data_IF_362051685828
#
_entry.id   IF_362051685828
#
_cell.length_a   1.000
_cell.length_b   1.000
_cell.length_c   1.000
_cell.angle_alpha   90.00
_cell.angle_beta   90.00
_cell.angle_gamma   90.00
#
_symmetry.space_group_name_H-M   'P 1'
#
loop_
_entity.id
_entity.type
_entity.pdbx_description
1 polymer ?
#
# COMPACT_ATOMS: atom_id res chain seq x y z
N UNK A 1 5.21 16.95 -28.44
CA UNK A 1 4.34 17.33 -27.18
C UNK A 1 3.85 15.77 -26.95
N UNK A 2 4.60 14.34 -26.40
CA UNK A 2 3.42 13.21 -26.54
C UNK A 2 4.01 12.62 -25.24
N UNK A 3 2.43 12.56 -24.66
CA UNK A 3 2.32 12.03 -23.23
C UNK A 3 2.67 10.47 -23.27
N UNK A 4 3.62 9.92 -22.25
CA UNK A 4 3.95 8.44 -22.30
C UNK A 4 2.22 8.00 -21.89
N UNK A 5 2.20 6.49 -22.48
CA UNK A 5 0.83 6.36 -22.15
C UNK A 5 1.26 5.41 -21.17
N UNK A 6 0.43 6.06 -20.07
CA UNK A 6 0.25 5.79 -18.26
C UNK A 6 -0.35 4.17 -18.11
N UNK A 7 0.74 3.27 -17.91
CA UNK A 7 0.79 2.43 -18.12
C UNK A 7 -0.60 1.89 -17.16
N UNK A 8 -1.70 0.84 -17.36
CA UNK A 8 -2.71 0.46 -16.44
C UNK A 8 -2.11 0.22 -14.92
N UNK A 9 -3.47 0.73 -14.24
CA UNK A 9 -3.02 0.91 -13.10
C UNK A 9 -2.92 -0.73 -12.70
N UNK A 10 -1.48 -0.85 -11.39
CA UNK A 10 -1.32 -2.04 -11.14
C UNK A 10 -2.31 -2.77 -10.34
N UNK A 11 -2.30 -4.04 -10.65
CA UNK A 11 -3.70 -5.18 -10.83
C UNK A 11 -3.36 -5.54 -9.48
N UNK A 12 -4.67 -5.71 -8.57
CA UNK A 12 -4.37 -6.08 -6.93
C UNK A 12 -3.70 -7.57 -6.94
N UNK A 13 -3.14 -7.52 -5.93
CA UNK A 13 -1.85 -8.89 -5.47
C UNK A 13 -3.12 -9.68 -4.87
N UNK A 14 -3.06 -11.24 -4.84
CA UNK A 14 -3.43 -12.16 -4.03
C UNK A 14 -2.36 -12.92 -3.56
N UNK A 15 -2.27 -12.89 -1.89
CA UNK A 15 -1.61 -13.87 -1.52
C UNK A 15 -2.20 -14.61 -0.78
N UNK A 16 -2.68 -15.88 -1.34
CA UNK A 16 -3.43 -16.84 -0.32
C UNK A 16 -4.71 -16.06 -0.01
N UNK A 17 -4.74 -16.05 1.51
CA UNK A 17 -6.29 -15.75 1.09
C UNK A 17 -6.12 -13.92 1.43
N UNK A 18 -5.26 -13.38 1.48
CA UNK A 18 -5.54 -11.86 1.28
C UNK A 18 -5.38 -11.38 0.28
N UNK A 19 -6.22 -10.57 -0.08
CA UNK A 19 -6.25 -9.63 -1.05
C UNK A 19 -6.10 -8.30 -0.56
N UNK A 20 -4.60 -7.54 -1.70
CA UNK A 20 -4.17 -6.56 -1.35
C UNK A 20 -4.37 -5.61 -2.40
N UNK A 21 -4.99 -4.53 -2.57
CA UNK A 21 -5.68 -3.90 -3.40
C UNK A 21 -4.35 -3.06 -4.18
N UNK A 22 -3.19 -2.80 -3.33
CA UNK A 22 -1.60 -2.23 -3.91
C UNK A 22 -0.99 -3.60 -3.96
N UNK A 23 -0.62 -3.68 -5.19
CA UNK A 23 0.88 -4.99 -5.59
C UNK A 23 2.17 -4.06 -5.21
N UNK A 24 2.37 -3.62 -4.19
CA UNK A 24 3.47 -3.35 -3.46
C UNK A 24 3.42 -3.72 -1.75
N UNK A 25 4.46 -3.98 -1.30
CA UNK A 25 4.67 -4.61 -0.17
C UNK A 25 5.94 -3.48 0.36
N UNK A 26 5.91 -3.13 1.58
CA UNK A 26 7.35 -3.09 2.85
C UNK A 26 8.74 -4.25 2.20
N UNK A 27 9.26 -4.22 1.82
CA UNK A 27 10.52 -5.26 1.96
C UNK A 27 10.89 -5.74 3.23
N UNK A 28 11.07 -6.55 3.96
CA UNK A 28 11.90 -7.01 5.04
C UNK A 28 13.32 -6.49 4.34
N UNK A 29 14.27 -6.11 5.53
CA UNK A 29 15.48 -5.46 5.58
C UNK A 29 15.80 -5.18 7.17
N UNK A 30 17.02 -6.29 7.29
CA UNK A 30 17.60 -6.10 8.52
C UNK A 30 18.23 -5.05 8.84
N UNK A 31 18.06 -4.28 10.17
CA UNK A 31 18.37 -2.85 10.21
C UNK A 31 17.41 -1.72 9.65
N UNK A 32 16.78 -1.92 8.89
CA UNK A 32 15.70 -0.75 7.82
C UNK A 32 14.50 -1.16 8.00
N UNK A 33 14.03 -1.84 7.96
CA UNK A 33 12.26 -2.34 8.48
C UNK A 33 12.13 -2.70 9.99
N UNK A 34 12.17 -1.62 10.29
CA UNK A 34 11.87 -1.24 12.23
C UNK A 34 11.00 -0.86 12.17
N UNK A 35 10.53 -1.22 13.51
CA UNK A 35 9.12 -0.61 13.99
C UNK A 35 8.97 1.10 14.25
N UNK A 36 9.48 1.82 14.09
CA UNK A 36 9.32 3.32 13.65
C UNK A 36 8.97 3.58 12.22
N UNK A 37 10.08 2.63 11.13
CA UNK A 37 9.98 3.03 10.11
C UNK A 37 8.38 2.28 9.26
N UNK A 38 8.45 1.20 9.53
CA UNK A 38 6.88 0.36 9.38
C UNK A 38 5.68 1.37 9.60
N UNK A 39 5.56 2.01 10.49
CA UNK A 39 4.60 3.07 11.45
C UNK A 39 5.16 4.26 10.71
N UNK A 40 6.02 5.14 9.90
CA UNK A 40 5.89 5.56 8.92
C UNK A 40 5.31 5.18 7.38
N UNK A 41 5.60 4.57 6.83
CA UNK A 41 5.35 3.34 5.82
C UNK A 41 4.05 3.31 5.45
N UNK A 42 3.18 2.63 6.92
CA UNK A 42 1.65 2.50 7.14
C UNK A 42 1.16 3.61 6.84
N UNK A 43 1.99 4.83 7.56
CA UNK A 43 1.24 6.34 7.36
C UNK A 43 0.92 6.96 6.20
N UNK A 44 2.24 6.87 5.31
CA UNK A 44 2.35 7.40 4.04
C UNK A 44 1.25 6.71 3.08
N UNK A 45 1.77 5.40 2.87
CA UNK A 45 0.71 3.88 2.44
C UNK A 45 -0.68 4.40 2.32
N UNK A 46 -1.28 4.93 3.91
CA UNK A 46 -2.42 5.33 3.81
C UNK A 46 -2.50 6.56 3.26
N UNK A 47 -1.72 7.27 3.79
CA UNK A 47 -2.25 8.61 3.06
C UNK A 47 -2.29 8.99 1.35
N UNK A 48 -1.19 8.23 0.85
CA UNK A 48 -1.86 7.70 -1.03
C UNK A 48 -2.45 6.96 -1.09
N UNK A 49 -3.20 6.65 -0.19
CA UNK A 49 -5.03 5.29 -0.88
C UNK A 49 -5.97 6.50 -1.35
N UNK A 50 -6.34 6.05 -2.43
CA UNK A 50 -7.65 6.43 -2.66
C UNK A 50 -8.75 6.22 -1.39
N UNK A 51 -9.77 7.65 -1.11
CA UNK A 51 -10.76 7.09 -0.79
C UNK A 51 -11.73 5.80 -0.50
N UNK A 52 -11.75 5.07 -1.32
CA UNK A 52 -12.03 4.23 -1.81
C UNK A 52 -11.83 2.73 -0.88
N UNK A 53 -10.46 3.38 -0.77
CA UNK A 53 -9.62 1.92 -0.22
C UNK A 53 -8.81 2.44 0.99
N UNK A 54 -9.52 3.08 1.35
CA UNK A 54 -8.91 3.73 2.98
C UNK A 54 -9.01 2.63 4.06
N UNK A 55 -8.24 2.06 5.06
CA UNK A 55 -8.73 1.07 5.88
C UNK A 55 -9.95 1.67 6.33
N UNK A 56 -10.74 0.63 6.89
CA UNK A 56 -11.60 1.11 7.77
C UNK A 56 -11.19 1.04 9.29
N UNK A 57 -11.26 2.17 9.91
CA UNK A 57 -11.01 2.09 11.60
C UNK A 57 -11.84 0.92 12.10
N UNK A 58 -11.13 -0.47 12.49
CA UNK A 58 -11.76 -1.33 13.51
C UNK A 58 -12.08 -1.11 14.72
N UNK A 59 -12.21 0.29 15.34
CA UNK A 59 -12.84 1.04 16.78
C UNK A 59 -13.82 1.20 15.97
N UNK A 60 -14.37 1.71 15.36
CA UNK A 60 -15.06 2.18 14.98
C UNK A 60 -16.53 1.10 14.19
N UNK A 61 -17.71 1.49 14.97
CA UNK A 61 -18.75 0.62 14.88
C UNK A 61 -19.35 0.37 13.08
#
# INVERSE_FOLDING_TARGET
MGGSPRAPGPTPLQIGPLRLWTPVVLAPMAGVTDAPFRRLCRFFGEAGLPQALRPVDPARP
#
